data_IF_117244926786
#
_entry.id   IF_117244926786
#
_cell.length_a   1.000
_cell.length_b   1.000
_cell.length_c   1.000
_cell.angle_alpha   90.00
_cell.angle_beta   90.00
_cell.angle_gamma   90.00
#
_symmetry.space_group_name_H-M   'P 1'
#
loop_
_entity.id
_entity.type
_entity.pdbx_description
1 polymer ?
#
# COMPACT_ATOMS: atom_id res chain seq x y z
N UNK A 1 -17.68 16.94 39.81
CA UNK A 1 -16.91 17.38 38.49
C UNK A 1 -15.65 16.26 38.87
N UNK A 2 -15.66 14.79 37.78
CA UNK A 2 -14.71 13.46 38.14
C UNK A 2 -13.89 14.11 37.07
N UNK A 3 -12.52 14.14 37.54
CA UNK A 3 -11.38 13.65 36.61
C UNK A 3 -11.50 12.55 35.68
N UNK A 4 -11.41 12.63 33.96
CA UNK A 4 -11.59 11.69 33.58
C UNK A 4 -10.28 11.44 33.16
N UNK A 5 -9.70 9.79 34.32
CA UNK A 5 -8.29 9.96 34.09
C UNK A 5 -8.02 9.40 32.42
N UNK A 6 -7.19 9.72 32.71
CA UNK A 6 -5.48 9.56 31.71
C UNK A 6 -6.12 8.14 31.30
N UNK A 7 -6.75 8.29 29.60
CA UNK A 7 -6.59 6.58 29.24
C UNK A 7 -6.13 5.80 29.02
N UNK A 8 -5.48 4.85 29.29
CA UNK A 8 -5.83 3.48 28.62
C UNK A 8 -5.19 3.60 27.38
N UNK A 9 -4.64 3.83 26.40
CA UNK A 9 -5.10 3.07 24.90
C UNK A 9 -5.98 2.15 24.45
N UNK A 10 -7.47 2.58 24.43
CA UNK A 10 -8.46 1.87 24.72
C UNK A 10 -7.83 0.59 23.45
N UNK A 11 -7.70 -0.11 23.94
CA UNK A 11 -7.27 -1.61 23.17
C UNK A 11 -8.39 -1.84 21.62
N UNK A 12 -7.57 -1.46 20.36
CA UNK A 12 -8.02 -1.45 19.18
C UNK A 12 -8.20 -2.58 18.56
N UNK A 13 -9.24 -3.68 18.66
CA UNK A 13 -9.84 -5.11 18.66
C UNK A 13 -9.02 -5.00 16.70
N UNK A 14 -9.20 -3.84 16.35
CA UNK A 14 -8.98 -4.28 14.65
C UNK A 14 -7.38 -3.58 14.75
N UNK A 15 -6.60 -4.28 13.95
CA UNK A 15 -5.07 -3.66 14.05
C UNK A 15 -4.78 -3.87 12.69
N UNK A 16 -3.68 -3.10 12.22
CA UNK A 16 -2.80 -3.26 11.18
C UNK A 16 -1.85 -4.21 10.97
N UNK A 17 -1.73 -5.31 10.03
CA UNK A 17 -0.95 -6.09 10.07
C UNK A 17 0.17 -5.92 9.08
N UNK A 18 -0.32 -5.74 8.09
CA UNK A 18 0.82 -5.45 6.89
C UNK A 18 -0.44 -4.53 5.65
N UNK A 19 0.33 -4.53 4.75
CA UNK A 19 -0.21 -4.01 3.50
C UNK A 19 0.51 -4.68 2.09
N UNK A 20 -0.87 -4.49 0.95
CA UNK A 20 0.18 -4.93 -0.10
C UNK A 20 -0.34 -3.61 -0.65
N UNK A 21 1.05 -3.53 -1.87
CA UNK A 21 1.31 -1.99 -2.81
C UNK A 21 1.58 -2.25 -3.92
N UNK A 22 0.48 -1.82 -4.67
CA UNK A 22 0.80 -2.21 -5.90
C UNK A 22 0.66 -0.96 -6.86
N UNK A 23 1.96 -1.05 -7.80
CA UNK A 23 2.20 0.16 -8.64
C UNK A 23 2.06 -0.02 -10.24
N UNK A 24 1.11 -0.04 -10.82
CA UNK A 24 1.08 -0.39 -12.50
C UNK A 24 0.82 1.21 -13.03
N UNK A 25 1.27 0.11 -14.33
CA UNK A 25 1.24 1.03 -15.61
C UNK A 25 0.54 0.42 -16.75
N UNK A 26 -0.37 0.93 -16.81
CA UNK A 26 -1.33 0.43 -17.89
C UNK A 26 -0.69 0.93 -19.57
N UNK A 27 -0.46 0.13 -20.82
CA UNK A 27 0.01 0.03 -21.85
C UNK A 27 -1.18 1.63 -22.82
N UNK A 28 0.05 1.94 -23.45
CA UNK A 28 -0.34 3.59 -23.68
C UNK A 28 -1.61 2.95 -24.72
N UNK A 29 -2.68 3.66 -24.18
CA UNK A 29 -3.97 3.66 -25.26
C UNK A 29 -5.05 2.54 -24.41
N UNK A 30 -4.52 1.75 -23.23
CA UNK A 30 -5.65 0.98 -22.59
C UNK A 30 -6.14 1.77 -21.14
N UNK A 31 -5.46 2.87 -20.66
CA UNK A 31 -5.74 3.30 -19.60
C UNK A 31 -7.57 3.10 -19.21
N UNK A 32 -8.33 3.63 -19.83
CA UNK A 32 -9.70 3.69 -20.38
C UNK A 32 -10.05 2.68 -19.15
N UNK A 33 -9.76 1.50 -20.62
CA UNK A 33 -10.00 -0.06 -20.21
C UNK A 33 -9.62 -0.71 -18.51
N UNK A 34 -8.02 -0.08 -18.42
CA UNK A 34 -7.85 -0.44 -17.08
C UNK A 34 -8.44 -0.36 -15.89
N UNK A 35 -8.83 0.90 -15.68
CA UNK A 35 -9.65 1.78 -14.49
C UNK A 35 -10.43 1.30 -14.58
N UNK A 36 -11.66 1.06 -15.87
CA UNK A 36 -12.85 0.26 -15.77
C UNK A 36 -12.90 -1.15 -15.41
N UNK A 37 -12.01 -2.33 -15.77
CA UNK A 37 -11.56 -3.39 -15.50
C UNK A 37 -10.90 -3.67 -13.43
N UNK A 38 -10.57 -2.93 -13.37
CA UNK A 38 -10.04 -2.78 -11.98
C UNK A 38 -11.11 -2.02 -11.15
N UNK A 39 -11.47 -1.13 -10.93
CA UNK A 39 -13.17 -0.55 -10.27
C UNK A 39 -13.91 -0.95 -10.33
N UNK A 40 -14.17 -2.30 -11.50
CA UNK A 40 -15.92 -3.03 -11.42
C UNK A 40 -15.13 -4.36 -11.10
N UNK A 41 -14.33 -4.86 -11.38
CA UNK A 41 -13.77 -6.35 -11.24
C UNK A 41 -12.66 -6.44 -9.90
N UNK A 42 -10.99 -6.04 -10.21
CA UNK A 42 -10.14 -6.74 -10.16
C UNK A 42 -9.44 -6.15 -8.33
N UNK A 43 -10.52 -4.93 -8.11
CA UNK A 43 -10.07 -4.18 -6.82
C UNK A 43 -11.23 -5.17 -5.78
N UNK A 44 -12.12 -5.63 -6.10
CA UNK A 44 -13.10 -6.23 -5.29
C UNK A 44 -12.46 -7.92 -5.36
N UNK A 45 -12.85 -8.75 -6.79
CA UNK A 45 -12.51 -9.79 -6.71
C UNK A 45 -10.95 -10.28 -6.63
N UNK A 46 -10.36 -9.22 -6.60
CA UNK A 46 -8.36 -9.58 -6.29
C UNK A 46 -8.01 -9.53 -4.81
N UNK A 47 -8.79 -8.80 -4.46
CA UNK A 47 -8.34 -8.38 -2.86
C UNK A 47 -9.65 -8.16 -2.01
N UNK A 48 -10.17 -7.08 -2.44
CA UNK A 48 -11.40 -6.56 -1.19
C UNK A 48 -12.31 -8.06 -0.45
N UNK A 49 -12.58 -8.66 -1.37
CA UNK A 49 -13.62 -9.86 -1.17
C UNK A 49 -13.10 -10.71 0.03
N UNK A 50 -11.85 -10.98 -0.25
CA UNK A 50 -11.22 -12.02 0.71
C UNK A 50 -11.15 -11.61 2.06
N UNK A 51 -11.34 -12.84 2.97
CA UNK A 51 -11.14 -12.26 4.53
C UNK A 51 -10.07 -11.91 4.89
N UNK A 52 -9.90 -10.96 5.94
CA UNK A 52 -8.60 -10.44 6.95
C UNK A 52 -8.49 -9.20 5.93
N UNK A 53 -8.68 -8.55 5.11
CA UNK A 53 -8.95 -6.77 4.67
C UNK A 53 -9.48 -6.12 5.21
N UNK A 54 -8.90 -4.98 5.75
CA UNK A 54 -9.46 -3.89 6.52
C UNK A 54 -9.98 -2.77 5.65
N UNK A 55 -9.56 -2.69 4.69
CA UNK A 55 -9.58 -1.42 3.54
C UNK A 55 -8.69 -1.73 2.10
N UNK A 56 -9.28 -0.88 1.36
CA UNK A 56 -8.05 -0.50 0.33
C UNK A 56 -8.32 0.45 -0.30
N UNK A 57 -7.77 0.66 -1.23
CA UNK A 57 -8.00 2.58 -1.66
C UNK A 57 -7.01 2.50 -2.57
N UNK A 58 -7.47 3.78 -4.09
CA UNK A 58 -6.67 3.60 -5.35
C UNK A 58 -6.31 4.78 -5.34
N UNK A 59 -4.91 5.01 -6.29
CA UNK A 59 -4.43 6.46 -6.37
C UNK A 59 -4.06 6.57 -7.63
N UNK A 60 -3.91 8.20 -8.27
CA UNK A 60 -3.62 8.41 -9.39
C UNK A 60 -2.22 9.23 -9.65
N UNK A 61 -1.34 8.97 -9.99
CA UNK A 61 -0.29 10.00 -10.08
C UNK A 61 -0.21 10.44 -11.53
N UNK A 62 -1.06 11.92 -11.39
CA UNK A 62 -0.98 12.80 -13.11
C UNK A 62 0.47 12.83 -13.14
N UNK A 63 0.24 13.33 -14.42
CA UNK A 63 1.68 14.05 -15.18
C UNK A 63 2.57 14.93 -14.08
N UNK A 64 2.11 15.87 -13.62
CA UNK A 64 2.21 16.75 -12.53
C UNK A 64 2.69 16.13 -11.02
N UNK A 65 2.17 15.47 -10.36
CA UNK A 65 2.56 14.72 -9.68
C UNK A 65 3.75 13.67 -9.73
N UNK A 66 3.80 13.16 -11.00
CA UNK A 66 5.24 12.23 -11.31
C UNK A 66 6.25 12.97 -11.82
N UNK A 67 6.01 14.07 -12.13
CA UNK A 67 7.25 15.31 -12.40
C UNK A 67 7.87 15.60 -10.66
N UNK A 68 7.35 15.60 -9.42
CA UNK A 68 7.42 15.67 -8.29
C UNK A 68 8.41 14.34 -7.54
N UNK A 69 8.44 13.57 -8.16
CA UNK A 69 9.18 12.00 -8.21
C UNK A 69 10.33 12.33 -7.38
N UNK A 70 11.17 11.86 -6.89
CA UNK A 70 12.76 12.07 -6.14
C UNK A 70 13.23 10.44 -5.29
N UNK A 71 14.23 10.10 -5.81
CA UNK A 71 14.89 10.56 -7.06
C UNK A 71 14.49 10.18 -8.04
N UNK A 72 14.80 10.96 -9.38
CA UNK A 72 14.93 10.52 -10.57
C UNK A 72 15.64 9.28 -11.24
N UNK A 73 16.19 8.42 -10.70
CA UNK A 73 16.77 7.36 -11.30
C UNK A 73 16.66 6.38 -9.96
N UNK A 74 15.51 6.18 -9.34
CA UNK A 74 15.16 5.51 -8.29
C UNK A 74 15.36 4.05 -8.69
N UNK A 75 15.69 2.86 -8.38
CA UNK A 75 15.55 1.59 -8.14
C UNK A 75 14.65 1.36 -8.73
N UNK A 76 13.45 1.78 -7.24
CA UNK A 76 11.92 1.17 -8.08
C UNK A 76 10.91 1.63 -8.42
N UNK A 77 11.58 2.86 -9.33
CA UNK A 77 10.65 3.52 -10.11
C UNK A 77 11.73 3.92 -11.19
N UNK A 78 12.54 3.23 -11.76
CA UNK A 78 13.69 3.17 -12.86
C UNK A 78 13.43 4.37 -13.98
N UNK A 79 11.99 4.61 -14.44
CA UNK A 79 11.25 5.24 -14.88
C UNK A 79 9.90 6.06 -14.79
N UNK A 80 10.50 7.45 -13.90
CA UNK A 80 9.84 8.30 -12.80
C UNK A 80 8.55 8.36 -13.98
N UNK A 81 8.33 8.25 -15.34
CA UNK A 81 6.75 8.69 -15.83
C UNK A 81 5.89 7.62 -15.81
N UNK A 82 6.04 6.56 -15.19
CA UNK A 82 5.09 5.11 -14.75
C UNK A 82 4.55 5.00 -14.06
N UNK A 83 3.87 4.03 -13.80
CA UNK A 83 3.89 3.53 -12.16
C UNK A 83 2.40 4.70 -12.33
N UNK A 84 1.58 5.29 -12.82
CA UNK A 84 0.33 6.02 -12.64
C UNK A 84 -0.99 5.71 -11.88
N UNK A 85 -0.80 4.34 -11.57
CA UNK A 85 -2.39 4.12 -11.06
C UNK A 85 -1.31 2.83 -9.56
N UNK A 86 -1.34 3.34 -8.39
CA UNK A 86 -1.73 2.99 -6.96
C UNK A 86 -2.71 2.07 -6.80
N UNK A 87 -2.66 1.44 -6.15
CA UNK A 87 -3.90 0.07 -5.21
C UNK A 87 -3.02 -0.25 -4.01
N UNK A 88 -3.46 0.01 -3.22
CA UNK A 88 -3.42 0.06 -1.35
C UNK A 88 -3.95 -0.98 -0.68
N UNK A 89 -3.75 -1.99 -0.16
CA UNK A 89 -4.81 -2.97 1.13
C UNK A 89 -4.27 -2.73 1.69
N UNK A 90 -4.84 -2.80 3.17
CA UNK A 90 -4.56 -2.73 4.99
C UNK A 90 -4.97 -4.45 5.14
N UNK A 91 -3.91 -5.23 5.76
CA UNK A 91 -3.89 -6.40 6.07
C UNK A 91 -4.14 -6.27 7.60
N UNK A 92 -5.28 -7.09 8.23
CA UNK A 92 -5.38 -7.44 9.27
C UNK A 92 -4.56 -8.34 10.48
N UNK A 93 -3.74 -7.62 11.51
CA UNK A 93 -2.86 -8.10 12.74
C UNK A 93 -3.08 -9.62 12.28
N UNK A 94 -2.02 -10.36 12.65
CA UNK A 94 -1.80 -11.95 12.86
C UNK A 94 -2.40 -12.42 11.60
N UNK A 95 -3.28 -11.83 10.54
CA UNK A 95 -3.59 -12.80 9.66
C UNK A 95 -3.25 -12.53 7.99
N UNK A 96 -2.01 -12.23 7.93
CA UNK A 96 -1.06 -11.94 6.56
C UNK A 96 -0.32 -13.15 6.48
N UNK A 97 -0.53 -14.38 6.79
CA UNK A 97 -0.38 -15.50 5.78
C UNK A 97 -1.23 -16.66 5.38
N UNK A 98 -2.68 -16.28 6.23
CA UNK A 98 -4.05 -16.88 5.62
C UNK A 98 -4.79 -15.69 4.48
N UNK A 99 -3.79 -14.21 4.35
CA UNK A 99 -4.30 -13.30 3.33
C UNK A 99 -4.02 -13.82 2.38
N UNK A 100 -2.30 -13.96 2.46
CA UNK A 100 -1.38 -14.39 1.10
C UNK A 100 -1.84 -15.64 0.12
N UNK A 101 -2.10 -16.78 1.29
CA UNK A 101 -2.24 -17.87 0.77
C UNK A 101 -4.22 -17.55 0.07
N UNK A 102 -4.52 -16.98 0.52
CA UNK A 102 -6.12 -16.80 -0.21
C UNK A 102 -5.84 -15.78 -1.54
N UNK A 103 -5.09 -14.72 -1.31
CA UNK A 103 -5.04 -13.88 -2.45
C UNK A 103 -4.01 -14.64 -3.93
N UNK A 104 -2.98 -15.46 -3.78
CA UNK A 104 -2.54 -16.23 -4.26
C UNK A 104 -3.33 -17.32 -5.66
N UNK A 105 -3.91 -17.75 -4.40
CA UNK A 105 -5.52 -18.63 -5.04
C UNK A 105 -6.45 -18.41 -5.79
N UNK A 106 -6.68 -16.83 -5.22
CA UNK A 106 -7.88 -15.97 -6.35
C UNK A 106 -7.12 -15.71 -7.61
N UNK A 107 -6.07 -14.92 -7.16
CA UNK A 107 -5.05 -14.36 -8.62
C UNK A 107 -5.13 -15.21 -9.41
N UNK A 108 -4.81 -16.50 -9.22
CA UNK A 108 -4.38 -17.79 -10.31
C UNK A 108 -6.26 -17.92 -10.39
N UNK A 109 -7.51 -18.13 -9.71
CA UNK A 109 -8.57 -18.42 -10.73
C UNK A 109 -8.76 -17.32 -11.09
N UNK A 110 -8.66 -16.07 -11.24
CA UNK A 110 -8.70 -15.22 -11.91
C UNK A 110 -8.00 -15.58 -13.34
N UNK A 111 -6.98 -16.04 -13.14
CA UNK A 111 -6.42 -16.02 -14.32
C UNK A 111 -6.75 -17.09 -15.23
N UNK A 112 -7.21 -18.19 -14.62
CA UNK A 112 -7.95 -18.96 -15.45
C UNK A 112 -9.36 -18.98 -15.85
N UNK A 113 -9.63 -18.00 -15.33
CA UNK A 113 -11.36 -17.66 -15.78
C UNK A 113 -11.09 -16.57 -16.46
N UNK A 114 -10.28 -16.27 -17.35
CA UNK A 114 -9.57 -15.03 -18.24
C UNK A 114 -10.07 -13.72 -17.49
N UNK A 115 -10.25 -12.99 -16.06
CA UNK A 115 -10.42 -11.87 -15.52
C UNK A 115 -9.43 -11.21 -15.07
N UNK A 116 -8.27 -11.42 -15.69
CA UNK A 116 -7.13 -10.80 -15.43
C UNK A 116 -6.81 -10.01 -16.93
N UNK A 117 -6.01 -8.55 -16.49
CA UNK A 117 -6.24 -7.43 -17.47
C UNK A 117 -4.63 -7.62 -18.23
N UNK A 118 -4.47 -7.55 -19.60
CA UNK A 118 -3.13 -8.50 -20.13
C UNK A 118 -2.18 -7.00 -20.70
N UNK A 119 -2.50 -5.96 -20.92
CA UNK A 119 -2.50 -4.79 -20.99
C UNK A 119 -1.77 -3.63 -19.94
N UNK A 120 -0.73 -4.16 -19.08
CA UNK A 120 -0.26 -3.47 -17.78
C UNK A 120 0.63 -4.07 -17.72
N UNK A 121 1.92 -3.53 -16.57
CA UNK A 121 2.90 -3.58 -16.19
C UNK A 121 3.03 -3.12 -15.19
N UNK A 122 3.35 -4.14 -14.01
CA UNK A 122 3.56 -3.74 -12.77
C UNK A 122 5.30 -3.27 -12.19
N UNK A 123 4.87 -1.81 -11.60
CA UNK A 123 6.27 -1.54 -11.74
C UNK A 123 6.65 -1.78 -10.05
N UNK A 124 5.78 -2.20 -9.33
CA UNK A 124 6.37 -1.83 -8.30
C UNK A 124 4.68 -2.76 -7.58
N UNK A 125 5.42 -4.28 -7.12
CA UNK A 125 4.26 -4.85 -6.41
C UNK A 125 5.14 -5.42 -5.20
N UNK A 126 4.53 -5.46 -3.65
CA UNK A 126 5.21 -6.26 -2.61
C UNK A 126 4.33 -5.99 -1.66
N UNK A 127 4.09 -6.78 -0.69
CA UNK A 127 3.81 -7.10 0.79
C UNK A 127 4.72 -6.10 1.58
N UNK A 128 3.89 -5.94 2.19
CA UNK A 128 4.98 -5.24 3.35
C UNK A 128 4.22 -5.42 4.72
N UNK A 129 4.83 -6.02 5.73
CA UNK A 129 4.74 -6.28 7.63
C UNK A 129 4.24 -4.37 7.90
N UNK A 130 3.42 -4.35 8.88
CA UNK A 130 3.36 -3.03 9.46
C UNK A 130 4.21 -3.03 10.43
N UNK A 131 4.93 -2.10 10.29
CA UNK A 131 5.96 -1.72 11.99
C UNK A 131 5.35 -0.72 12.80
N UNK A 132 5.17 0.52 12.39
CA UNK A 132 4.53 1.50 13.22
C UNK A 132 3.88 2.39 12.74
N UNK A 133 2.62 3.37 13.51
CA UNK A 133 2.06 3.99 12.80
C UNK A 133 2.51 5.84 12.98
N UNK A 134 2.01 6.58 12.33
CA UNK A 134 2.55 7.94 12.77
C UNK A 134 0.62 8.53 12.77
N UNK A 135 0.60 9.24 13.84
CA UNK A 135 -1.17 9.73 14.01
C UNK A 135 -0.90 11.29 13.52
N UNK A 136 -1.84 11.43 13.70
CA UNK A 136 -2.38 12.92 13.52
C UNK A 136 -3.22 13.66 14.32
N UNK A 137 -2.96 14.90 14.87
CA UNK A 137 -3.26 15.57 15.98
C UNK A 137 -5.29 15.37 16.04
N UNK A 138 -5.49 14.86 14.80
CA UNK A 138 -7.20 14.55 14.68
C UNK A 138 -6.87 13.32 15.13
N UNK A 139 -6.52 12.38 15.30
CA UNK A 139 -6.45 10.76 16.02
C UNK A 139 -7.33 9.92 15.36
N UNK A 140 -7.13 10.21 13.86
CA UNK A 140 -7.36 9.18 12.83
C UNK A 140 -6.91 7.86 12.57
N UNK A 141 -7.01 6.75 13.14
CA UNK A 141 -5.76 5.96 13.72
C UNK A 141 -5.37 4.96 12.11
N UNK A 142 -4.66 4.69 12.12
CA UNK A 142 -3.92 3.63 10.55
C UNK A 142 -4.89 3.23 10.06
N UNK A 143 -5.71 2.07 10.56
CA UNK A 143 -6.85 1.22 10.29
C UNK A 143 -7.44 1.70 9.10
N UNK A 144 -7.93 3.05 9.38
CA UNK A 144 -8.95 3.89 9.29
C UNK A 144 -8.34 4.96 7.66
N UNK A 145 -6.86 5.26 7.89
CA UNK A 145 -6.16 5.63 6.33
C UNK A 145 -7.25 5.63 5.28
N UNK A 146 -7.28 4.79 4.87
CA UNK A 146 -7.45 4.50 3.64
C UNK A 146 -8.99 4.90 3.66
N UNK A 147 -10.12 4.52 4.48
CA UNK A 147 -11.67 4.95 4.26
C UNK A 147 -11.81 6.29 4.59
N UNK A 148 -10.27 7.49 5.00
CA UNK A 148 -10.48 8.57 5.37
C UNK A 148 -10.08 9.44 4.10
N UNK A 149 -11.17 10.37 3.71
CA UNK A 149 -10.61 11.34 2.39
C UNK A 149 -9.88 12.42 2.60
N UNK A 150 -8.18 11.25 2.02
CA UNK A 150 -7.46 12.39 2.14
C UNK A 150 -7.17 12.80 1.05
N UNK A 151 -6.53 13.97 0.61
CA UNK A 151 -6.47 14.84 -0.41
C UNK A 151 -5.34 13.97 -1.49
N UNK A 152 -4.58 13.78 -1.05
CA UNK A 152 -3.31 13.01 -1.32
C UNK A 152 -2.20 11.60 -0.23
N UNK A 153 -1.69 11.27 -1.26
CA UNK A 153 -1.08 10.00 -0.68
C UNK A 153 0.48 10.38 -0.84
N UNK A 154 1.46 10.70 0.06
CA UNK A 154 2.64 10.59 -0.72
C UNK A 154 3.33 8.91 -0.09
N UNK A 155 3.97 8.54 -0.89
CA UNK A 155 4.90 6.71 -1.03
C UNK A 155 6.25 7.29 -0.46
N UNK A 156 6.73 6.81 -0.03
CA UNK A 156 8.50 7.14 0.51
C UNK A 156 8.55 6.24 0.35
N UNK A 157 9.78 5.45 -0.20
CA UNK A 157 10.23 3.66 -0.57
C UNK A 157 11.77 4.14 -0.65
N UNK A 158 12.49 3.24 0.73
CA UNK A 158 13.88 3.46 0.97
C UNK A 158 14.99 2.37 1.41
N UNK A 159 15.92 2.05 1.64
CA UNK A 159 16.64 1.46 2.42
C UNK A 159 17.10 2.13 3.27
N UNK A 160 17.46 2.18 5.15
CA UNK A 160 18.55 3.18 5.77
C UNK A 160 19.60 2.84 5.19
N UNK A 161 20.46 3.98 5.10
CA UNK A 161 21.94 4.27 4.86
C UNK A 161 22.79 2.36 5.64
N UNK A 162 24.18 2.53 5.58
CA UNK A 162 24.47 1.38 6.00
C UNK A 162 24.72 1.70 7.13
N UNK A 163 25.16 2.43 8.23
CA UNK A 163 24.97 2.99 9.57
C UNK A 163 23.82 3.52 9.94
N UNK A 164 22.62 3.35 9.12
CA UNK A 164 21.63 3.54 9.78
C UNK A 164 20.66 2.50 10.21
N UNK A 165 19.78 2.57 11.16
CA UNK A 165 19.01 1.04 11.20
C UNK A 165 17.57 1.70 10.96
N UNK A 166 16.21 0.96 10.97
CA UNK A 166 14.99 1.19 10.82
C UNK A 166 14.47 2.19 11.96
N UNK A 167 15.42 2.05 13.30
CA UNK A 167 14.42 2.69 14.41
C UNK A 167 14.86 4.32 14.25
N UNK A 168 16.37 4.61 13.45
CA UNK A 168 16.39 6.31 12.80
C UNK A 168 16.08 6.66 11.90
N UNK A 169 15.19 5.64 10.81
CA UNK A 169 14.33 5.95 9.96
C UNK A 169 13.33 6.52 10.68
N UNK A 170 12.91 5.93 11.74
CA UNK A 170 11.30 6.02 12.24
C UNK A 170 11.52 7.25 13.07
N UNK A 171 12.58 7.35 13.96
CA UNK A 171 12.71 8.63 14.73
C UNK A 171 13.03 10.16 13.76
N UNK A 172 13.56 9.79 12.33
CA UNK A 172 13.74 11.22 11.66
C UNK A 172 12.40 11.44 10.81
N UNK A 173 11.65 9.77 10.84
CA UNK A 173 9.96 10.46 10.45
C UNK A 173 9.08 11.25 11.59
N UNK A 174 9.59 11.15 12.90
CA UNK A 174 8.78 11.62 13.41
C UNK A 174 8.99 13.37 14.02
N UNK A 175 10.24 13.52 13.65
CA UNK A 175 11.08 14.69 13.82
C UNK A 175 10.25 16.01 12.70
N UNK A 176 10.06 15.47 11.62
CA UNK A 176 9.10 16.01 10.45
C UNK A 176 8.31 17.10 10.67
N UNK A 177 7.80 17.83 10.61
CA UNK A 177 6.51 18.75 10.66
C UNK A 177 5.63 18.33 9.42
N UNK A 178 4.86 17.13 9.88
CA UNK A 178 4.07 16.61 9.21
C UNK A 178 2.63 16.83 9.68
N UNK A 179 2.42 17.90 9.75
CA UNK A 179 1.40 18.31 9.80
C UNK A 179 -0.38 17.66 9.66
N UNK A 180 -1.20 17.61 10.49
CA UNK A 180 -2.28 16.74 9.69
C UNK A 180 -2.19 15.31 8.83
N UNK A 181 -1.08 14.38 9.49
CA UNK A 181 -0.96 13.49 8.36
C UNK A 181 -1.25 12.46 9.33
N UNK A 182 -1.79 11.32 8.66
CA UNK A 182 -1.96 9.72 9.32
C UNK A 182 -0.64 9.22 8.38
N UNK A 183 -0.14 8.26 9.14
CA UNK A 183 1.04 7.10 8.14
C UNK A 183 1.14 5.77 9.04
N UNK A 184 1.87 5.11 8.04
CA UNK A 184 2.31 3.80 8.52
C UNK A 184 3.89 3.77 8.22
N UNK A 185 4.37 2.82 8.66
CA UNK A 185 6.09 2.73 8.52
C UNK A 185 6.10 1.03 8.24
N UNK A 186 6.70 0.60 6.74
CA UNK A 186 6.34 -0.96 6.58
C UNK A 186 7.55 -1.51 6.00
N UNK A 187 7.58 -2.59 6.45
CA UNK A 187 9.33 -3.06 6.31
C UNK A 187 8.17 -4.07 4.88
N UNK A 188 9.23 -4.32 3.63
CA UNK A 188 9.30 -5.36 2.47
C UNK A 188 9.06 -6.19 3.09
N UNK A 189 8.44 -7.39 2.81
CA UNK A 189 8.65 -8.86 2.69
C UNK A 189 9.03 -9.14 1.34
N UNK A 190 10.48 -10.08 1.60
CA UNK A 190 10.95 -10.71 0.41
C UNK A 190 9.75 -11.81 -0.17
N UNK A 191 9.95 -11.52 -1.51
CA UNK A 191 8.67 -12.58 -2.10
C UNK A 191 9.75 -13.75 -2.09
N UNK A 192 9.07 -14.85 -1.80
CA UNK A 192 10.00 -16.23 -2.98
C UNK A 192 10.27 -16.31 -4.37
N UNK A 193 11.09 -17.09 -4.73
CA UNK A 193 11.79 -16.88 -5.95
C UNK A 193 10.88 -16.85 -6.86
N UNK A 194 9.80 -17.67 -6.71
CA UNK A 194 8.41 -18.26 -7.68
C UNK A 194 7.57 -17.42 -7.63
N UNK A 195 7.45 -15.86 -7.37
CA UNK A 195 6.16 -14.82 -6.78
C UNK A 195 6.14 -15.15 -8.21
N UNK A 196 4.14 -15.09 -8.65
CA UNK A 196 3.43 -14.71 -9.65
C UNK A 196 3.73 -14.40 -11.15
N UNK A 197 3.87 -14.53 -12.11
CA UNK A 197 4.06 -13.48 -13.08
C UNK A 197 3.85 -12.60 -13.41
N UNK A 198 4.84 -11.16 -13.48
CA UNK A 198 4.69 -10.03 -13.27
C UNK A 198 5.02 -9.73 -12.24
N UNK A 199 5.03 -9.92 -10.78
CA UNK A 199 6.09 -9.87 -9.72
C UNK A 199 7.31 -9.56 -9.62
N UNK A 200 7.86 -8.63 -10.10
CA UNK A 200 8.90 -8.05 -10.20
C UNK A 200 9.69 -7.99 -8.36
N UNK A 201 10.68 -9.09 -8.26
CA UNK A 201 11.28 -8.91 -6.98
C UNK A 201 12.03 -8.00 -6.75
#
# INVERSE_FOLDING_TARGET
MQELGSGKTAERPVRLGGALVTLVEPHRGHEVAYNRWYERDHFYAGCMIGAWNISGARFVATADLKALRYPADSPVIPDPSTGSFLALYWVLAGKFGEWMKWGSEQVKWLHENDRMFPHREHIHTLMYKFRTEFEADDGVPVELALDHRSPYLVLVIGEPADDKSLDDVDTWFREQPLLGVVGAELTAIPLPGDAAPGVKA
#
